data_IF_078266512404
#
_entry.id   IF_078266512404
#
_cell.length_a   1.000
_cell.length_b   1.000
_cell.length_c   1.000
_cell.angle_alpha   90.00
_cell.angle_beta   90.00
_cell.angle_gamma   90.00
#
_symmetry.space_group_name_H-M   'P 1'
#
loop_
_entity.id
_entity.type
_entity.pdbx_description
1 polymer ?
#
# COMPACT_ATOMS: atom_id res chain seq x y z
N UNK A 1 0.80 -24.06 -2.82
CA UNK A 1 1.26 -23.22 -4.34
C UNK A 1 -0.27 -22.44 -3.98
N UNK A 2 -0.03 -21.02 -4.53
CA UNK A 2 -1.51 -20.13 -3.90
C UNK A 2 -2.45 -20.04 -5.18
N UNK A 3 -3.41 -19.82 -5.41
CA UNK A 3 -3.96 -20.58 -6.50
C UNK A 3 -4.42 -19.55 -7.20
N UNK A 4 -4.04 -18.30 -7.72
CA UNK A 4 -4.04 -17.16 -8.43
C UNK A 4 -2.42 -17.74 -9.61
N UNK A 5 -1.96 -18.52 -9.44
CA UNK A 5 -0.72 -19.34 -10.01
C UNK A 5 -1.81 -19.71 -11.45
N UNK A 6 -2.71 -20.36 -11.63
CA UNK A 6 -3.76 -20.46 -11.81
C UNK A 6 -4.85 -19.68 -13.61
N UNK A 7 -4.09 -18.60 -12.77
CA UNK A 7 -4.66 -17.53 -13.45
C UNK A 7 -3.61 -17.13 -14.76
N UNK A 8 -4.00 -16.81 -15.95
CA UNK A 8 -3.53 -15.97 -16.48
C UNK A 8 -3.67 -14.62 -16.30
N UNK A 9 -2.17 -14.35 -16.24
CA UNK A 9 -1.33 -13.09 -15.96
C UNK A 9 -0.75 -12.36 -17.47
N UNK A 10 -1.43 -10.89 -17.69
CA UNK A 10 -0.98 -10.08 -18.90
C UNK A 10 0.86 -10.12 -18.58
N UNK A 11 1.59 -10.21 -20.16
CA UNK A 11 2.74 -10.08 -19.99
C UNK A 11 3.66 -9.14 -19.20
N UNK A 12 3.15 -7.39 -19.39
CA UNK A 12 3.22 -6.56 -18.01
C UNK A 12 3.37 -6.83 -16.82
N UNK A 13 2.60 -7.92 -16.31
CA UNK A 13 1.99 -8.19 -14.89
C UNK A 13 3.46 -9.09 -14.35
N UNK A 14 3.61 -10.43 -15.77
CA UNK A 14 4.47 -11.24 -15.12
C UNK A 14 6.12 -10.68 -15.28
N UNK A 15 6.45 -9.82 -15.83
CA UNK A 15 7.49 -8.62 -15.95
C UNK A 15 7.44 -7.85 -14.85
N UNK A 16 6.17 -7.39 -14.14
CA UNK A 16 6.39 -6.48 -13.09
C UNK A 16 7.07 -7.41 -11.81
N UNK A 17 6.46 -8.76 -11.65
CA UNK A 17 6.15 -10.00 -10.62
C UNK A 17 8.12 -10.15 -10.33
N UNK A 18 8.52 -10.55 -12.05
CA UNK A 18 9.78 -10.66 -12.08
C UNK A 18 11.08 -10.04 -11.38
N UNK A 19 11.05 -8.99 -11.69
CA UNK A 19 11.97 -7.45 -11.05
C UNK A 19 11.37 -7.48 -9.52
N UNK A 20 10.18 -7.06 -8.54
CA UNK A 20 9.53 -6.61 -7.59
C UNK A 20 8.75 -7.51 -6.34
N UNK A 21 8.69 -9.10 -7.63
CA UNK A 21 7.70 -9.96 -6.76
C UNK A 21 6.01 -9.37 -6.55
N UNK A 22 5.55 -9.69 -5.41
CA UNK A 22 4.39 -9.24 -5.05
C UNK A 22 4.54 -7.86 -3.85
N UNK A 23 5.61 -7.34 -4.51
CA UNK A 23 5.67 -5.82 -3.71
C UNK A 23 5.96 -4.87 -4.38
N UNK A 24 5.37 -3.94 -4.03
CA UNK A 24 4.93 -2.03 -4.62
C UNK A 24 6.54 -1.87 -5.21
N UNK A 25 6.50 -1.22 -6.50
CA UNK A 25 7.68 -0.51 -6.71
C UNK A 25 7.43 1.43 -6.43
N UNK A 26 8.48 2.01 -6.51
CA UNK A 26 8.16 3.19 -6.37
C UNK A 26 7.10 3.89 -6.97
N UNK A 27 7.07 3.14 -8.50
CA UNK A 27 5.75 3.81 -9.55
C UNK A 27 4.96 3.08 -9.17
N UNK A 28 4.87 1.86 -8.65
CA UNK A 28 3.20 1.55 -8.41
C UNK A 28 2.65 2.02 -6.78
N UNK A 29 3.60 2.21 -6.00
CA UNK A 29 2.83 2.56 -4.66
C UNK A 29 2.36 4.11 -5.27
N UNK A 30 3.39 5.07 -5.90
CA UNK A 30 2.35 6.53 -6.46
C UNK A 30 1.38 6.29 -7.05
N UNK A 31 0.95 5.86 -7.90
CA UNK A 31 0.45 4.94 -8.87
C UNK A 31 -1.15 4.29 -7.90
N UNK A 32 -1.13 3.64 -7.16
CA UNK A 32 -1.95 3.01 -6.09
C UNK A 32 -2.46 3.76 -4.76
N UNK A 33 -1.62 5.07 -4.82
CA UNK A 33 -2.43 6.17 -3.59
C UNK A 33 -3.00 6.69 -4.56
N UNK A 34 -2.65 7.31 -5.44
CA UNK A 34 -3.46 8.05 -6.65
C UNK A 34 -4.97 7.94 -6.42
N UNK A 35 -5.19 6.41 -6.79
CA UNK A 35 -6.55 5.77 -6.54
C UNK A 35 -7.14 6.11 -5.00
N UNK A 36 -6.47 6.78 -4.12
CA UNK A 36 -7.07 6.63 -2.99
C UNK A 36 -8.01 7.93 -2.43
N UNK A 37 -9.04 8.05 -1.92
CA UNK A 37 -9.28 9.13 -2.23
C UNK A 37 -10.43 8.58 -0.16
N UNK A 38 -10.63 9.88 0.26
CA UNK A 38 -11.29 9.86 1.51
C UNK A 38 -12.57 10.66 1.75
N UNK A 39 -13.63 10.31 2.24
CA UNK A 39 -14.82 11.01 2.37
C UNK A 39 -14.38 12.24 3.47
N UNK A 40 -14.77 13.82 3.03
CA UNK A 40 -14.68 14.69 3.50
C UNK A 40 -16.26 15.25 4.35
N UNK A 41 -16.26 15.12 5.48
CA UNK A 41 -17.74 14.97 6.23
C UNK A 41 -18.07 16.77 5.60
N UNK A 42 -16.81 17.59 5.81
CA UNK A 42 -16.95 19.18 6.01
C UNK A 42 -17.24 19.62 4.62
N UNK A 43 -17.03 19.06 3.50
CA UNK A 43 -17.00 19.45 1.82
C UNK A 43 -18.17 18.56 1.42
N UNK A 44 -18.57 17.33 2.41
CA UNK A 44 -19.63 16.26 1.60
C UNK A 44 -18.96 15.34 0.15
N UNK A 45 -17.74 15.91 -0.21
CA UNK A 45 -17.24 14.81 -1.03
C UNK A 45 -16.30 13.98 -0.44
N UNK A 46 -15.45 13.57 -1.79
CA UNK A 46 -14.82 12.36 -1.73
C UNK A 46 -13.62 13.49 -2.43
N UNK A 47 -12.03 13.32 -1.37
CA UNK A 47 -10.89 14.25 -1.38
C UNK A 47 -9.75 13.30 -1.67
N UNK A 48 -9.00 13.50 -2.73
CA UNK A 48 -7.76 12.73 -3.23
C UNK A 48 -7.33 12.70 -1.88
N UNK A 49 -6.03 11.77 -1.42
CA UNK A 49 -5.33 12.34 0.02
C UNK A 49 -3.97 12.31 -0.77
N UNK A 50 -3.62 13.42 -0.09
CA UNK A 50 -1.93 13.83 -0.68
C UNK A 50 -0.91 12.27 -0.38
N UNK A 51 0.12 11.93 -1.50
CA UNK A 51 1.02 11.04 -1.58
C UNK A 51 1.69 11.71 -0.43
N UNK A 52 2.15 10.59 0.82
CA UNK A 52 3.21 10.57 1.30
C UNK A 52 4.74 9.65 0.56
N UNK A 53 5.88 10.12 0.41
CA UNK A 53 6.67 9.78 0.24
C UNK A 53 7.68 9.00 0.93
N UNK A 54 8.82 7.95 0.86
CA UNK A 54 9.13 6.83 1.60
C UNK A 54 10.11 7.94 2.79
N UNK A 55 10.65 8.90 2.53
CA UNK A 55 11.38 9.65 3.22
C UNK A 55 10.52 10.46 4.64
N UNK A 56 8.91 10.77 4.35
CA UNK A 56 7.84 11.32 5.32
C UNK A 56 8.26 10.45 6.29
N UNK A 57 7.42 8.86 5.41
CA UNK A 57 7.00 7.72 6.01
C UNK A 57 8.33 7.39 7.27
N UNK A 58 9.55 7.30 6.35
CA UNK A 58 10.52 6.85 7.20
C UNK A 58 10.92 8.17 8.90
N UNK A 59 10.70 9.29 8.06
CA UNK A 59 10.80 9.96 9.24
C UNK A 59 9.26 10.20 10.12
N UNK A 60 8.48 9.86 9.72
CA UNK A 60 7.34 9.00 11.12
C UNK A 60 7.93 8.48 11.84
N UNK A 61 8.21 6.72 11.30
CA UNK A 61 8.47 5.58 12.20
C UNK A 61 9.57 6.17 13.39
N UNK A 62 10.93 6.66 12.49
CA UNK A 62 12.05 6.86 13.39
C UNK A 62 11.69 8.37 14.54
N UNK A 63 10.41 9.36 14.55
CA UNK A 63 10.24 10.33 15.52
C UNK A 63 9.75 9.46 16.36
N UNK A 64 8.81 8.28 16.23
CA UNK A 64 8.02 7.69 17.22
C UNK A 64 8.62 6.34 17.93
N UNK A 65 10.23 6.51 17.72
CA UNK A 65 10.81 4.99 17.84
C UNK A 65 10.43 3.42 17.35
N UNK A 66 9.64 3.59 16.37
CA UNK A 66 9.32 2.13 15.52
C UNK A 66 10.30 1.90 14.61
N UNK A 67 10.72 0.77 14.92
CA UNK A 67 11.55 -0.58 13.70
C UNK A 67 10.42 -1.07 13.21
N UNK A 68 10.45 -0.58 11.43
CA UNK A 68 9.72 -1.62 10.74
C UNK A 68 11.00 -2.94 9.96
N UNK A 69 10.74 -4.78 10.27
CA UNK A 69 11.41 -5.46 10.01
C UNK A 69 11.44 -5.67 8.61
N UNK A 70 10.27 -5.75 7.96
CA UNK A 70 10.13 -6.46 6.65
C UNK A 70 9.74 -5.09 5.94
N UNK A 71 10.76 -4.45 5.80
CA UNK A 71 10.90 -2.93 4.81
C UNK A 71 10.67 -3.57 3.49
N UNK A 72 10.31 -4.02 2.97
CA UNK A 72 10.48 -4.52 1.45
C UNK A 72 9.77 -4.04 0.30
N UNK A 73 10.73 -2.92 -0.53
CA UNK A 73 9.94 -1.90 -1.71
C UNK A 73 9.40 -0.99 -0.87
N UNK A 74 8.55 -0.83 -1.45
CA UNK A 74 7.72 0.45 -0.96
C UNK A 74 6.04 -0.02 -0.24
N UNK A 75 5.68 -1.34 0.63
CA UNK A 75 4.44 -1.80 0.98
C UNK A 75 4.53 -0.72 2.24
N UNK A 76 5.70 -0.74 3.57
CA UNK A 76 5.20 0.00 4.06
C UNK A 76 5.09 1.66 3.65
N UNK A 77 5.64 2.40 2.34
CA UNK A 77 4.69 3.32 2.28
C UNK A 77 3.15 3.15 1.75
N UNK A 78 3.12 2.46 1.04
CA UNK A 78 1.37 2.10 0.39
C UNK A 78 0.46 1.90 2.30
N UNK A 79 1.04 1.00 2.67
CA UNK A 79 0.43 0.65 4.17
C UNK A 79 0.24 2.39 4.83
N UNK A 80 1.21 2.79 4.88
CA UNK A 80 0.90 4.27 5.80
C UNK A 80 0.00 5.61 5.09
N UNK A 81 -0.11 5.60 3.40
CA UNK A 81 -0.74 6.36 3.06
C UNK A 81 -2.32 5.49 3.42
N UNK A 82 -2.28 4.25 2.61
CA UNK A 82 -3.87 3.87 3.02
C UNK A 82 -4.28 4.16 4.43
N UNK A 83 -3.45 3.54 5.50
CA UNK A 83 -3.62 3.84 6.78
C UNK A 83 -4.16 5.23 7.04
N UNK A 84 -3.32 6.30 6.73
CA UNK A 84 -3.96 7.70 6.87
C UNK A 84 -4.59 7.86 6.07
N UNK A 85 -5.49 8.03 4.52
CA UNK A 85 -6.55 7.96 3.81
C UNK A 85 -7.93 7.41 5.07
N UNK A 86 -7.82 6.11 5.43
CA UNK A 86 -9.17 5.19 5.77
C UNK A 86 -9.23 5.63 6.89
N UNK A 87 -8.05 5.65 7.90
CA UNK A 87 -8.26 5.20 9.07
C UNK A 87 -7.83 6.48 10.53
N UNK A 88 -7.08 7.08 9.55
CA UNK A 88 -6.56 8.35 10.56
C UNK A 88 -7.38 9.60 10.71
N UNK A 89 -7.59 10.09 11.53
CA UNK A 89 -8.60 11.20 12.15
C UNK A 89 -10.00 10.23 12.61
N UNK A 90 -10.01 9.14 12.29
CA UNK A 90 -11.13 8.26 12.73
C UNK A 90 -11.15 7.03 13.80
N UNK A 91 -10.05 5.84 13.79
CA UNK A 91 -9.87 5.09 14.56
C UNK A 91 -8.62 5.25 14.73
N UNK A 92 -7.68 5.60 14.31
CA UNK A 92 -6.18 6.10 14.62
C UNK A 92 -5.99 7.47 14.92
N UNK A 93 -5.79 8.00 16.66
CA UNK A 93 -6.20 9.11 16.74
C UNK A 93 -4.84 10.14 16.18
N UNK A 94 -3.62 9.33 16.56
CA UNK A 94 -2.29 10.35 16.14
C UNK A 94 -1.58 9.01 15.56
N UNK A 95 -0.45 10.40 15.34
CA UNK A 95 1.18 9.52 14.71
C UNK A 95 1.56 8.71 15.37
N UNK A 96 1.28 8.19 16.46
CA UNK A 96 1.67 7.09 17.36
C UNK A 96 1.51 6.09 17.03
N UNK A 97 0.05 5.96 17.11
CA UNK A 97 -1.03 5.03 16.54
C UNK A 97 -0.95 4.65 15.29
N UNK A 98 -0.82 5.61 14.30
CA UNK A 98 -0.15 5.05 12.90
C UNK A 98 1.00 4.87 13.15
N UNK A 99 1.90 5.08 13.54
CA UNK A 99 3.19 4.55 13.10
C UNK A 99 3.19 2.82 13.74
N UNK A 100 2.49 2.69 14.75
CA UNK A 100 2.34 1.52 15.33
C UNK A 100 1.17 0.56 14.44
N UNK A 101 0.40 1.21 13.72
CA UNK A 101 -0.57 0.48 12.36
C UNK A 101 0.88 -0.11 11.60
N UNK A 102 1.16 0.71 10.69
CA UNK A 102 2.45 0.49 10.05
C UNK A 102 3.29 -0.63 11.00
N UNK A 103 3.54 -0.20 11.61
CA UNK A 103 4.55 -2.18 11.83
C UNK A 103 3.76 -3.30 11.50
N UNK A 104 1.95 -3.07 12.53
CA UNK A 104 1.61 -4.18 12.95
C UNK A 104 0.98 -5.10 11.51
N UNK A 105 0.52 -4.19 10.32
CA UNK A 105 0.83 -4.44 9.39
C UNK A 105 1.82 -5.23 8.13
N UNK A 106 2.85 -4.42 8.07
CA UNK A 106 4.17 -4.47 7.55
C UNK A 106 4.81 -6.22 7.85
N UNK A 107 4.93 -6.25 9.96
CA UNK A 107 5.74 -6.97 10.18
C UNK A 107 4.77 -8.43 10.80
N UNK A 108 3.38 -8.37 10.36
CA UNK A 108 2.82 -9.57 10.78
C UNK A 108 3.64 -10.61 10.52
N UNK A 109 3.56 -11.43 11.49
CA UNK A 109 3.89 -12.75 11.59
C UNK A 109 3.37 -13.87 10.75
N UNK A 110 1.68 -13.73 10.99
CA UNK A 110 1.14 -14.96 10.18
C UNK A 110 0.90 -14.34 8.22
N UNK A 111 0.78 -13.35 8.19
CA UNK A 111 0.66 -12.75 7.13
C UNK A 111 1.99 -13.30 5.93
N UNK A 112 1.60 -14.08 4.79
CA UNK A 112 2.15 -14.38 3.64
C UNK A 112 3.11 -12.78 3.49
N UNK A 113 4.20 -13.26 2.66
CA UNK A 113 5.11 -12.52 2.10
C UNK A 113 4.49 -12.16 0.53
N UNK A 114 4.48 -10.57 0.43
CA UNK A 114 3.56 -10.32 -0.77
C UNK A 114 1.94 -9.84 -0.27
N UNK A 115 1.62 -10.27 0.85
CA UNK A 115 0.20 -10.28 0.95
C UNK A 115 -0.32 -8.68 0.81
N UNK A 116 0.51 -7.82 1.57
CA UNK A 116 -0.01 -6.33 1.30
C UNK A 116 -0.39 -5.73 -0.46
N UNK A 117 0.39 -5.95 -1.31
CA UNK A 117 0.32 -6.20 -2.79
C UNK A 117 -0.46 -6.70 -3.28
N UNK A 118 -0.60 -8.06 -2.89
CA UNK A 118 -1.51 -9.18 -3.05
C UNK A 118 -3.60 -8.47 -3.18
N UNK A 119 -3.80 -8.15 -2.04
CA UNK A 119 -4.91 -7.36 -1.36
C UNK A 119 -5.07 -6.26 -2.49
N UNK A 120 -4.08 -5.14 -2.61
CA UNK A 120 -4.62 -4.43 -3.47
C UNK A 120 -4.87 -4.62 -5.48
N UNK A 121 -4.06 -5.58 -5.20
CA UNK A 121 -4.17 -6.72 -6.72
C UNK A 121 -5.88 -6.73 -6.78
N UNK A 122 -6.20 -7.63 -5.86
CA UNK A 122 -7.35 -8.32 -5.64
C UNK A 122 -8.57 -7.33 -5.44
N UNK A 123 -8.57 -6.18 -4.98
CA UNK A 123 -8.93 -4.81 -4.90
C UNK A 123 -9.06 -4.15 -6.47
N UNK A 124 -7.89 -4.28 -6.90
CA UNK A 124 -8.34 -3.69 -8.22
C UNK A 124 -9.03 -4.76 -9.64
N UNK A 125 -9.00 -6.12 -9.54
CA UNK A 125 -9.55 -6.92 -9.89
C UNK A 125 -10.85 -7.03 -9.88
N UNK A 126 -11.42 -6.71 -8.59
CA UNK A 126 -12.73 -6.70 -8.15
C UNK A 126 -13.59 -5.81 -8.49
N UNK A 127 -12.78 -4.53 -8.43
CA UNK A 127 -13.13 -3.03 -8.96
C UNK A 127 -13.26 -2.96 -10.42
N UNK A 128 -12.58 -4.04 -10.82
CA UNK A 128 -12.58 -3.73 -12.99
C UNK A 128 -11.20 -2.36 -13.14
N UNK A 129 -10.16 -1.84 -11.94
CA UNK A 129 -9.48 -0.92 -12.38
C UNK A 129 -8.43 -1.99 -12.59
N UNK A 130 -7.68 -1.31 -14.08
CA UNK A 130 -6.97 -2.09 -15.04
C UNK A 130 -5.65 -1.42 -14.41
N UNK A 131 -4.45 -1.84 -13.69
CA UNK A 131 -3.09 -1.49 -13.49
C UNK A 131 -2.31 -1.61 -14.46
N UNK A 132 -1.65 -0.31 -14.70
CA UNK A 132 -1.07 0.18 -16.47
C UNK A 132 0.40 -0.65 -16.02
N UNK A 133 0.40 -2.12 -16.19
CA UNK A 133 2.16 -2.38 -15.56
C UNK A 133 3.09 -2.47 -16.23
N UNK A 134 2.86 -1.96 -17.74
CA UNK A 134 3.90 -1.66 -18.74
C UNK A 134 4.47 0.06 -18.01
N UNK A 135 3.51 0.80 -17.43
CA UNK A 135 4.32 2.40 -16.95
C UNK A 135 4.73 2.20 -15.38
N UNK A 136 4.05 0.98 -14.67
CA UNK A 136 4.40 1.15 -13.61
C UNK A 136 5.69 0.23 -12.75
N UNK A 137 6.17 -0.72 -13.84
CA UNK A 137 7.49 -1.53 -13.98
C UNK A 137 8.59 -0.69 -13.49
#
# INVERSE_FOLDING_TARGET
>A
MPLDMYDLKPDGMVSYLRYNGYHFSKKMCEWAVSLMYKYDPSSKRDVSVSFWDKEKVDSLLLGQGIEVKNKIGYDHVYVANMARADFYKSSIKDEEQLAQFIKDMVDDADQKDGFIFNRFYADCCHNGVPIPWEDVL
#
